data_IF_748248656569
#
_entry.id   IF_748248656569
#
_cell.length_a   1.000
_cell.length_b   1.000
_cell.length_c   1.000
_cell.angle_alpha   90.00
_cell.angle_beta   90.00
_cell.angle_gamma   90.00
#
_symmetry.space_group_name_H-M   'P 1'
#
loop_
_entity.id
_entity.type
_entity.pdbx_description
1 polymer ?
#
# COMPACT_ATOMS: atom_id res chain seq x y z
N UNK A 1 59.35 8.41 -25.25
CA UNK A 1 59.47 7.67 -24.00
C UNK A 1 58.35 7.53 -23.03
N UNK A 2 57.55 6.75 -22.98
CA UNK A 2 57.25 6.38 -21.68
C UNK A 2 55.97 7.31 -21.35
N UNK A 3 54.67 6.54 -20.74
CA UNK A 3 53.89 5.15 -20.72
C UNK A 3 52.78 5.45 -20.54
N UNK A 4 52.45 4.36 -21.52
CA UNK A 4 50.78 3.88 -21.37
C UNK A 4 50.52 3.65 -20.17
N UNK A 5 49.21 3.99 -19.49
CA UNK A 5 48.67 3.77 -18.51
C UNK A 5 47.24 2.61 -19.18
N UNK A 6 47.64 1.18 -18.38
CA UNK A 6 46.96 0.28 -19.00
C UNK A 6 45.68 0.63 -18.00
N UNK A 7 44.04 0.24 -18.89
CA UNK A 7 42.93 0.19 -18.05
C UNK A 7 43.04 -1.05 -16.95
N UNK A 8 42.59 -1.04 -15.52
CA UNK A 8 42.64 -2.25 -14.90
C UNK A 8 41.56 -2.92 -15.52
N UNK A 9 41.64 -4.34 -15.36
CA UNK A 9 40.66 -5.11 -16.10
C UNK A 9 39.73 -5.66 -14.47
N UNK A 10 38.01 -5.86 -15.13
CA UNK A 10 37.26 -6.35 -14.68
C UNK A 10 36.93 -5.78 -13.79
N UNK A 11 35.93 -4.43 -13.49
CA UNK A 11 35.07 -4.83 -12.26
C UNK A 11 33.68 -5.21 -12.82
N UNK A 12 34.01 -6.41 -12.02
CA UNK A 12 33.01 -7.32 -11.70
C UNK A 12 31.84 -6.31 -10.73
N UNK A 13 30.95 -6.53 -11.30
CA UNK A 13 29.34 -5.26 -10.84
C UNK A 13 29.43 -6.27 -9.49
N UNK A 14 30.18 -5.47 -8.35
CA UNK A 14 29.65 -5.55 -6.87
C UNK A 14 27.98 -5.79 -7.05
N UNK A 15 26.72 -6.94 -7.09
CA UNK A 15 25.61 -6.82 -7.18
C UNK A 15 25.09 -6.09 -6.21
N UNK A 16 24.80 -4.75 -6.46
CA UNK A 16 23.92 -3.66 -6.06
C UNK A 16 23.06 -4.27 -5.00
N UNK A 17 22.65 -4.23 -3.64
CA UNK A 17 22.25 -4.97 -2.81
C UNK A 17 20.79 -5.28 -3.26
N UNK A 18 20.07 -5.82 -3.73
CA UNK A 18 19.25 -6.28 -4.88
C UNK A 18 17.56 -6.24 -4.67
N UNK A 19 17.70 -5.43 -3.16
CA UNK A 19 16.59 -5.14 -2.54
C UNK A 19 15.82 -4.04 -2.26
N UNK A 20 16.28 -2.96 -3.00
CA UNK A 20 14.82 -1.86 -3.33
C UNK A 20 14.24 -1.74 -4.38
N UNK A 21 13.19 -3.19 -3.36
CA UNK A 21 11.66 -3.07 -4.51
C UNK A 21 11.10 -0.98 -4.25
N UNK A 22 10.66 -0.60 -5.39
CA UNK A 22 9.99 0.46 -5.39
C UNK A 22 8.52 -0.54 -4.85
N UNK A 23 7.89 1.24 -4.30
CA UNK A 23 6.90 0.98 -3.43
C UNK A 23 5.45 0.61 -4.54
N UNK A 24 5.76 0.85 -5.73
CA UNK A 24 4.85 0.86 -7.19
C UNK A 24 5.09 -0.99 -7.20
N UNK A 25 6.09 -1.56 -7.04
CA UNK A 25 6.46 -2.85 -7.42
C UNK A 25 5.87 -3.60 -6.37
N UNK A 26 5.81 -3.21 -5.03
CA UNK A 26 5.60 -4.14 -4.35
C UNK A 26 3.91 -3.88 -4.27
N UNK A 27 3.48 -2.97 -4.59
CA UNK A 27 1.21 -3.19 -4.79
C UNK A 27 1.01 -3.85 -5.98
N UNK A 28 1.76 -3.88 -6.87
CA UNK A 28 1.61 -4.40 -8.33
C UNK A 28 1.73 -6.07 -7.64
N UNK A 29 2.83 -6.13 -6.90
CA UNK A 29 3.30 -8.06 -6.31
C UNK A 29 1.63 -8.17 -5.67
N UNK A 30 1.11 -7.68 -4.71
CA UNK A 30 0.02 -7.85 -3.89
C UNK A 30 -0.87 -7.85 -4.77
N UNK A 31 -1.39 -6.91 -5.46
CA UNK A 31 -2.49 -7.17 -6.65
C UNK A 31 -2.17 -8.49 -7.46
N UNK A 32 -1.12 -8.67 -7.85
CA UNK A 32 -0.81 -9.87 -8.86
C UNK A 32 -1.30 -11.41 -7.79
N UNK A 33 -0.97 -11.23 -6.42
CA UNK A 33 -1.50 -12.53 -5.72
C UNK A 33 -2.42 -12.19 -5.97
N UNK A 34 -2.95 -11.24 -5.12
CA UNK A 34 -4.78 -10.85 -5.01
C UNK A 34 -5.58 -11.87 -6.19
N UNK A 35 -5.18 -11.42 -7.54
CA UNK A 35 -6.06 -12.06 -8.65
C UNK A 35 -5.54 -12.90 -9.01
N UNK A 36 -4.14 -13.89 -8.23
CA UNK A 36 -3.74 -15.33 -8.67
C UNK A 36 -4.49 -16.21 -8.11
N UNK A 37 -4.65 -15.55 -6.53
CA UNK A 37 -5.46 -16.35 -5.23
C UNK A 37 -7.15 -16.70 -5.71
N UNK A 38 -7.39 -15.40 -6.43
CA UNK A 38 -9.11 -15.01 -6.52
C UNK A 38 -9.32 -15.65 -7.43
N UNK A 39 -8.55 -16.08 -8.86
CA UNK A 39 -8.99 -17.27 -10.03
C UNK A 39 -8.60 -18.55 -10.07
N UNK A 40 -7.62 -18.94 -9.21
CA UNK A 40 -7.22 -20.19 -8.44
C UNK A 40 -9.07 -20.78 -7.08
N UNK A 41 -9.21 -19.38 -6.91
CA UNK A 41 -10.25 -19.90 -5.37
C UNK A 41 -11.95 -19.72 -6.56
N UNK A 42 -11.73 -19.36 -7.69
CA UNK A 42 -13.22 -19.51 -8.60
C UNK A 42 -13.28 -20.30 -8.71
N UNK A 43 -12.55 -21.59 -9.04
CA UNK A 43 -13.11 -22.67 -9.64
C UNK A 43 -13.64 -23.40 -8.25
N UNK A 44 -13.19 -23.59 -6.87
CA UNK A 44 -13.69 -24.46 -5.89
C UNK A 44 -14.80 -23.62 -5.45
N UNK A 45 -15.41 -22.06 -5.39
CA UNK A 45 -16.24 -21.62 -4.62
C UNK A 45 -17.20 -22.18 -6.06
N UNK A 46 -17.31 -21.99 -7.63
CA UNK A 46 -18.20 -22.69 -7.88
C UNK A 46 -18.83 -23.79 -8.14
N UNK A 47 -17.52 -25.01 -7.79
CA UNK A 47 -18.04 -26.28 -7.26
C UNK A 47 -18.83 -26.47 -6.16
N UNK A 48 -19.41 -25.10 -5.25
CA UNK A 48 -19.89 -24.73 -3.93
C UNK A 48 -19.54 -25.72 -2.86
N UNK A 49 -17.87 -26.39 -2.87
CA UNK A 49 -16.98 -26.72 -2.29
C UNK A 49 -16.49 -25.35 -0.72
N UNK A 50 -16.71 -24.48 -1.15
CA UNK A 50 -16.41 -23.47 -0.33
C UNK A 50 -17.18 -22.46 0.14
N UNK A 51 -16.75 -21.73 0.83
CA UNK A 51 -17.83 -20.30 1.25
C UNK A 51 -17.54 -19.17 0.84
N UNK A 52 -18.30 -18.67 0.45
CA UNK A 52 -18.23 -17.65 -0.59
C UNK A 52 -18.24 -16.41 0.06
N UNK A 53 -17.28 -14.69 0.79
CA UNK A 53 -18.13 -13.85 0.92
C UNK A 53 -17.66 -12.94 -0.50
N UNK A 54 -18.45 -12.59 -1.37
CA UNK A 54 -18.66 -11.44 -2.37
C UNK A 54 -18.26 -10.01 -1.74
N UNK A 55 -18.68 -9.70 -0.46
CA UNK A 55 -17.81 -8.32 -0.25
C UNK A 55 -16.98 -8.54 0.78
N UNK A 56 -16.73 -9.78 1.01
CA UNK A 56 -14.36 -9.49 1.38
C UNK A 56 -13.95 -9.36 0.06
N UNK A 57 -14.59 -9.99 -0.58
CA UNK A 57 -13.39 -10.22 -1.90
C UNK A 57 -13.66 -8.92 -2.88
N UNK A 58 -15.16 -8.56 -2.98
CA UNK A 58 -14.84 -7.06 -3.98
C UNK A 58 -14.40 -5.81 -3.17
N UNK A 59 -14.83 -5.71 -1.80
CA UNK A 59 -14.51 -4.91 -0.75
C UNK A 59 -12.64 -4.96 -0.37
N UNK A 60 -12.24 -5.76 -0.68
CA UNK A 60 -10.42 -6.39 -0.45
C UNK A 60 -9.78 -5.39 -1.62
N UNK A 61 -10.07 -5.80 -2.80
CA UNK A 61 -9.82 -5.95 -4.51
C UNK A 61 -10.56 -3.81 -4.23
N UNK A 62 -10.91 -3.26 -4.41
CA UNK A 62 -11.39 -1.93 -3.90
C UNK A 62 -10.58 -1.26 -3.12
N UNK A 63 -9.77 -1.69 -2.05
CA UNK A 63 -8.85 -1.36 -1.02
C UNK A 63 -7.79 -1.51 -1.88
N UNK A 64 -7.54 -2.22 -2.17
CA UNK A 64 -5.83 -2.11 -2.94
C UNK A 64 -6.26 -1.42 -4.41
N UNK A 65 -6.88 -1.45 -4.74
CA UNK A 65 -6.92 -0.74 -5.81
C UNK A 65 -6.68 1.06 -5.64
N UNK A 66 -7.71 1.05 -4.35
CA UNK A 66 -7.19 2.42 -3.39
C UNK A 66 -5.85 2.49 -2.98
N UNK A 67 -5.04 1.60 -2.40
CA UNK A 67 -3.92 2.04 -2.15
C UNK A 67 -3.10 2.54 -3.39
N UNK A 68 -2.97 1.61 -4.82
CA UNK A 68 -2.91 1.93 -5.66
C UNK A 68 -2.65 4.02 -6.85
N UNK A 69 -4.01 4.03 -6.06
CA UNK A 69 -4.44 5.30 -6.14
C UNK A 69 -3.58 6.13 -5.46
N UNK A 70 -3.98 6.39 -4.15
CA UNK A 70 -2.90 7.07 -3.40
C UNK A 70 -1.95 7.28 -2.97
N UNK A 71 -0.99 5.93 -3.81
CA UNK A 71 0.61 5.71 -3.45
C UNK A 71 1.03 6.03 -4.87
N UNK A 72 1.02 5.48 -5.48
CA UNK A 72 1.50 6.08 -7.04
C UNK A 72 1.39 7.22 -7.68
N UNK A 73 0.09 8.50 -7.12
CA UNK A 73 0.46 9.22 -7.54
C UNK A 73 -0.13 9.40 -8.79
N UNK A 74 -0.61 8.43 -9.73
CA UNK A 74 -0.54 8.32 -11.08
C UNK A 74 -2.60 7.84 -10.95
N UNK A 75 -2.95 8.47 -11.52
CA UNK A 75 -4.37 7.92 -11.61
C UNK A 75 -4.76 6.85 -12.73
N UNK A 76 -5.58 5.85 -12.36
CA UNK A 76 -6.29 5.31 -13.70
C UNK A 76 -6.25 6.06 -14.95
N UNK A 77 -5.80 7.46 -14.98
CA UNK A 77 -6.74 8.44 -16.07
C UNK A 77 -5.23 8.76 -16.73
N UNK A 78 -4.18 8.37 -15.97
CA UNK A 78 -2.85 8.77 -16.88
C UNK A 78 -1.69 9.30 -15.33
N UNK A 79 -0.61 9.87 -16.69
CA UNK A 79 0.13 10.53 -15.39
C UNK A 79 0.18 11.87 -14.76
N UNK A 80 -1.18 11.87 -13.35
CA UNK A 80 -1.40 13.45 -13.21
C UNK A 80 -0.47 13.74 -12.10
N UNK A 81 -0.11 14.77 -11.75
CA UNK A 81 0.55 15.03 -10.36
C UNK A 81 -0.08 14.83 -9.21
N UNK A 82 0.33 14.23 -7.99
CA UNK A 82 -0.52 13.68 -6.91
C UNK A 82 -1.43 14.84 -6.34
N UNK A 83 -2.68 15.25 -7.05
CA UNK A 83 -3.70 16.20 -6.38
C UNK A 83 -4.54 15.87 -5.20
N UNK A 84 -4.69 16.56 -4.16
CA UNK A 84 -5.33 16.52 -3.06
C UNK A 84 -6.75 15.51 -3.50
N UNK A 85 -7.29 16.09 -5.16
CA UNK A 85 -8.61 15.62 -5.45
C UNK A 85 -8.65 13.84 -5.47
N UNK A 86 -7.39 13.59 -5.56
CA UNK A 86 -7.26 12.20 -6.22
C UNK A 86 -7.16 11.27 -5.09
N UNK A 87 -5.96 11.89 -3.74
CA UNK A 87 -6.07 11.46 -2.84
C UNK A 87 -7.53 10.78 -2.08
N UNK A 88 -8.33 12.44 -1.64
CA UNK A 88 -9.30 12.57 -1.00
C UNK A 88 -10.48 10.63 -1.92
N UNK A 89 -10.33 10.86 -3.16
CA UNK A 89 -10.81 9.70 -4.02
C UNK A 89 -10.78 8.83 -3.72
N UNK A 90 -9.46 8.27 -3.71
CA UNK A 90 -8.69 6.91 -3.19
C UNK A 90 -8.96 6.97 -1.63
N UNK A 91 -9.32 7.93 -0.83
CA UNK A 91 -9.63 7.49 0.89
C UNK A 91 -11.36 7.32 0.62
N UNK A 92 -11.94 7.94 -0.12
CA UNK A 92 -13.21 7.26 -0.26
C UNK A 92 -13.67 6.00 -0.61
N UNK A 93 -13.06 5.29 -1.99
CA UNK A 93 -12.97 4.57 -2.03
C UNK A 93 -12.28 3.29 -1.25
N UNK A 94 -12.06 3.73 -0.47
CA UNK A 94 -11.65 2.93 0.58
C UNK A 94 -12.34 2.76 1.77
N UNK A 95 -12.72 3.39 1.68
CA UNK A 95 -13.98 3.70 3.09
C UNK A 95 -15.12 2.77 2.61
N UNK A 96 -15.52 2.72 1.33
CA UNK A 96 -16.90 2.01 1.14
C UNK A 96 -16.31 0.59 0.38
N UNK A 97 -15.41 0.45 0.10
CA UNK A 97 -14.44 -0.79 0.03
C UNK A 97 -13.97 -1.36 1.78
N UNK A 98 -14.04 -0.85 2.44
CA UNK A 98 -13.78 -1.51 3.88
C UNK A 98 -15.17 -2.18 4.44
N UNK A 99 -16.00 -1.27 4.57
CA UNK A 99 -18.07 -1.35 4.56
C UNK A 99 -17.79 -2.38 3.83
N UNK A 100 -17.73 -2.88 3.05
CA UNK A 100 -18.29 -4.10 2.19
C UNK A 100 -17.50 -5.32 2.76
N UNK A 101 -15.65 -4.91 2.90
CA UNK A 101 -15.58 -6.15 3.64
C UNK A 101 -15.94 -6.76 5.30
N UNK A 102 -16.69 -5.66 5.47
CA UNK A 102 -17.34 -6.29 7.17
C UNK A 102 -18.57 -6.22 7.18
N UNK A 103 -19.23 -5.89 6.18
CA UNK A 103 -20.73 -6.19 6.02
C UNK A 103 -20.85 -6.93 4.69
N UNK A 104 -21.37 -8.56 5.13
CA UNK A 104 -21.35 -9.09 3.81
C UNK A 104 -22.87 -8.43 3.21
N UNK A 105 -23.34 -8.66 1.84
CA UNK A 105 -24.87 -8.83 1.93
C UNK A 105 -25.13 -7.84 1.12
N UNK A 106 -24.77 -6.09 1.28
CA UNK A 106 -25.72 -4.86 1.46
C UNK A 106 -25.23 -4.06 0.27
N UNK A 107 -23.99 -4.11 0.31
CA UNK A 107 -23.59 -3.30 -0.87
C UNK A 107 -22.07 -4.00 -2.08
N UNK A 108 -22.95 -5.33 -1.78
CA UNK A 108 -22.02 -5.85 -2.93
C UNK A 108 -22.29 -5.80 -4.32
N UNK A 109 -23.47 -5.65 -5.18
CA UNK A 109 -23.81 -5.13 -6.33
C UNK A 109 -22.95 -3.84 -6.68
N UNK A 110 -23.27 -3.09 -5.70
CA UNK A 110 -22.71 -1.72 -5.72
C UNK A 110 -20.84 -1.49 -5.94
N UNK A 111 -20.59 -2.43 -5.09
CA UNK A 111 -19.38 -2.01 -4.55
C UNK A 111 -18.45 -3.62 -6.21
N UNK A 112 -19.37 -4.16 -6.56
CA UNK A 112 -19.00 -5.00 -7.60
C UNK A 112 -18.77 -4.25 -8.99
N UNK A 113 -20.00 -3.35 -8.58
CA UNK A 113 -20.08 -2.64 -10.15
C UNK A 113 -18.93 -1.81 -10.28
N UNK A 114 -18.75 -0.86 -9.11
CA UNK A 114 -17.43 0.60 -8.69
C UNK A 114 -16.39 -0.13 -9.07
N UNK A 115 -16.06 -1.64 -8.88
CA UNK A 115 -14.46 -2.26 -8.75
C UNK A 115 -14.76 -1.94 -10.11
N UNK A 116 -15.15 -3.09 -10.80
CA UNK A 116 -15.49 -3.02 -12.34
C UNK A 116 -15.45 -1.56 -13.21
N UNK A 117 -16.21 -0.78 -12.96
CA UNK A 117 -16.00 0.64 -13.44
C UNK A 117 -14.63 1.18 -13.27
N UNK A 118 -14.07 1.09 -12.16
CA UNK A 118 -12.56 1.57 -11.85
C UNK A 118 -11.82 0.56 -13.05
N UNK A 119 -12.10 -0.40 -12.90
CA UNK A 119 -10.70 -1.61 -13.75
C UNK A 119 -10.70 -1.37 -14.83
N UNK A 120 -12.38 -0.79 -15.66
CA UNK A 120 -12.18 -0.94 -16.84
C UNK A 120 -12.11 0.20 -17.48
N UNK A 121 -12.16 1.61 -16.86
CA UNK A 121 -11.80 2.90 -17.22
C UNK A 121 -10.63 3.42 -16.96
N UNK A 122 -9.83 2.47 -16.03
CA UNK A 122 -8.46 2.97 -16.14
C UNK A 122 -7.43 1.71 -16.51
N UNK A 123 -7.60 0.37 -16.83
CA UNK A 123 -7.45 -0.16 -18.03
C UNK A 123 -7.59 0.60 -19.44
N UNK A 124 -8.58 0.94 -19.80
CA UNK A 124 -8.96 1.81 -21.60
C UNK A 124 -8.30 2.83 -21.31
N UNK A 125 -8.36 3.89 -20.74
CA UNK A 125 -7.36 5.10 -20.41
C UNK A 125 -5.99 4.93 -20.67
N UNK A 126 -5.36 3.56 -19.89
CA UNK A 126 -3.73 3.33 -19.87
C UNK A 126 -3.50 2.90 -21.25
N UNK A 127 -4.77 1.68 -21.51
CA UNK A 127 -4.37 1.70 -23.10
C UNK A 127 -4.13 2.71 -24.03
N UNK A 128 -4.88 3.48 -23.99
CA UNK A 128 -5.31 4.98 -25.13
C UNK A 128 -4.04 5.48 -24.99
N UNK A 129 -3.69 5.86 -24.00
CA UNK A 129 -2.50 6.30 -23.59
C UNK A 129 -1.23 6.05 -24.19
N UNK A 130 -1.04 4.69 -24.09
CA UNK A 130 -0.02 3.58 -24.23
C UNK A 130 0.16 3.97 -26.42
N UNK A 131 -0.83 3.89 -26.64
CA UNK A 131 -1.23 4.09 -28.00
C UNK A 131 -1.43 5.37 -28.72
N UNK A 132 -1.49 6.01 -28.03
CA UNK A 132 -1.40 8.22 -28.32
C UNK A 132 -0.31 8.23 -28.09
N UNK A 133 0.72 7.84 -27.09
CA UNK A 133 2.61 8.30 -27.39
C UNK A 133 3.39 7.22 -28.09
N UNK A 134 2.89 7.37 -29.33
CA UNK A 134 3.31 6.18 -30.51
C UNK A 134 4.78 6.28 -30.53
N UNK A 135 5.14 7.84 -30.83
CA UNK A 135 6.83 8.01 -30.49
C UNK A 135 7.40 7.40 -29.15
N UNK A 136 7.06 7.31 -27.57
CA UNK A 136 7.36 6.83 -26.77
C UNK A 136 7.87 5.07 -26.91
N UNK A 137 6.57 4.56 -26.82
CA UNK A 137 6.73 3.53 -27.41
C UNK A 137 7.33 2.75 -28.43
N UNK A 138 7.25 3.02 -29.46
CA UNK A 138 8.11 2.91 -30.58
C UNK A 138 9.88 3.01 -30.61
N UNK A 139 10.08 3.57 -29.62
CA UNK A 139 11.62 4.48 -29.45
C UNK A 139 11.79 3.13 -28.36
N UNK A 140 10.99 2.77 -27.64
CA UNK A 140 11.01 1.60 -26.20
C UNK A 140 10.83 0.48 -26.89
N UNK A 141 10.29 0.40 -28.39
CA UNK A 141 10.20 -1.43 -29.15
C UNK A 141 11.40 -1.50 -30.07
N UNK A 142 12.07 0.11 -30.08
CA UNK A 142 13.39 0.15 -31.22
C UNK A 142 13.97 -0.23 -30.52
N UNK A 143 14.49 -0.05 -29.43
CA UNK A 143 15.74 -0.88 -28.74
C UNK A 143 15.19 -2.09 -28.29
N UNK A 144 16.01 -3.33 -28.39
CA UNK A 144 16.18 -4.21 -28.37
C UNK A 144 16.52 -4.57 -26.92
N UNK A 145 15.49 -5.08 -25.78
CA UNK A 145 16.44 -5.42 -24.21
C UNK A 145 14.71 -5.18 -23.86
N UNK A 146 15.02 -5.26 -22.29
CA UNK A 146 14.52 -5.28 -20.92
C UNK A 146 13.10 -4.35 -21.57
N UNK A 147 13.32 -3.15 -22.16
CA UNK A 147 12.81 -2.14 -22.27
C UNK A 147 11.26 -2.37 -23.20
N UNK A 148 11.76 -3.27 -24.52
CA UNK A 148 10.10 -4.12 -24.78
C UNK A 148 9.38 -5.06 -24.09
N UNK A 149 10.16 -6.15 -23.49
CA UNK A 149 9.42 -6.79 -22.56
C UNK A 149 8.37 -6.02 -21.56
N UNK A 150 9.20 -5.07 -20.86
CA UNK A 150 7.69 -4.18 -20.07
C UNK A 150 6.96 -3.11 -20.98
N UNK A 151 7.08 -2.84 -22.24
CA UNK A 151 5.85 -2.02 -23.24
C UNK A 151 4.68 -3.37 -23.35
N UNK A 152 5.25 -4.07 -23.98
CA UNK A 152 4.03 -5.66 -23.75
C UNK A 152 3.85 -5.56 -22.94
N UNK A 153 4.26 -6.36 -21.77
CA UNK A 153 3.34 -6.43 -20.38
C UNK A 153 3.07 -5.42 -19.89
N UNK A 154 3.02 -3.81 -20.19
CA UNK A 154 1.59 -2.88 -19.94
C UNK A 154 0.88 -2.97 -20.63
N UNK A 155 1.02 -3.01 -22.01
CA UNK A 155 -0.18 -3.55 -22.81
C UNK A 155 -0.68 -4.61 -22.31
N UNK A 156 -0.55 -5.60 -21.85
CA UNK A 156 -1.38 -6.73 -21.64
C UNK A 156 -1.64 -6.88 -20.70
N UNK A 157 -1.53 -6.16 -19.31
CA UNK A 157 -1.91 -5.50 -18.12
C UNK A 157 -3.01 -4.73 -18.46
N UNK A 158 -2.98 -3.91 -19.17
CA UNK A 158 -3.87 -2.56 -19.55
C UNK A 158 -5.21 -3.25 -20.21
N UNK A 159 -4.56 -4.21 -21.26
CA UNK A 159 -6.17 -4.96 -21.70
C UNK A 159 -6.72 -6.00 -21.39
N UNK A 160 -5.97 -6.67 -19.95
CA UNK A 160 -6.93 -7.58 -19.19
C UNK A 160 -7.44 -7.27 -17.77
N UNK A 161 -6.68 -6.02 -17.17
CA UNK A 161 -7.75 -5.65 -16.19
C UNK A 161 -8.78 -4.21 -17.17
N UNK A 162 -9.11 -4.16 -18.24
CA UNK A 162 -9.99 -3.60 -19.03
C UNK A 162 -11.01 -4.57 -19.02
N UNK A 163 -10.80 -5.97 -19.46
CA UNK A 163 -11.65 -6.86 -19.55
C UNK A 163 -12.27 -7.62 -18.47
N UNK A 164 -11.27 -7.73 -17.09
CA UNK A 164 -12.01 -8.17 -16.22
C UNK A 164 -12.73 -6.83 -15.21
N UNK A 165 -12.56 -5.81 -16.01
CA UNK A 165 -13.82 -4.51 -15.96
C UNK A 165 -14.77 -5.03 -16.26
N UNK A 166 -15.25 -5.36 -17.61
CA UNK A 166 -16.08 -5.35 -18.28
C UNK A 166 -16.84 -6.69 -17.70
N UNK A 167 -15.76 -8.05 -17.83
CA UNK A 167 -16.88 -9.08 -16.86
C UNK A 167 -17.06 -8.66 -15.26
N UNK A 168 -16.92 -7.78 -14.61
CA UNK A 168 -17.55 -7.41 -13.46
C UNK A 168 -18.56 -6.58 -13.53
N UNK A 169 -18.88 -5.87 -14.54
CA UNK A 169 -20.06 -4.86 -14.93
C UNK A 169 -21.30 -5.82 -15.66
N UNK A 170 -20.54 -7.16 -16.00
CA UNK A 170 -21.36 -7.66 -17.25
C UNK A 170 -21.36 -8.70 -16.94
N UNK A 171 -21.62 -9.49 -16.11
CA UNK A 171 -21.16 -11.25 -15.75
C UNK A 171 -21.80 -12.41 -16.18
N UNK A 172 -23.21 -11.86 -17.10
CA UNK A 172 -23.34 -12.58 -17.95
C UNK A 172 -23.05 -12.90 -19.68
N UNK A 173 -22.27 -11.98 -19.76
CA UNK A 173 -21.16 -11.70 -20.72
C UNK A 173 -20.69 -12.52 -21.28
N UNK A 174 -19.81 -13.17 -19.98
CA UNK A 174 -18.86 -14.26 -20.39
C UNK A 174 -19.08 -15.50 -19.64
N UNK A 175 -18.90 -16.65 -20.48
CA UNK A 175 -19.00 -17.55 -19.67
C UNK A 175 -18.28 -18.48 -18.62
N UNK A 176 -18.83 -19.67 -17.67
CA UNK A 176 -18.80 -19.80 -16.24
C UNK A 176 -17.56 -19.82 -15.96
N UNK A 177 -16.25 -20.42 -16.52
CA UNK A 177 -15.34 -20.68 -16.38
C UNK A 177 -13.99 -19.16 -17.06
N UNK A 178 -14.50 -18.78 -17.85
CA UNK A 178 -13.53 -17.53 -18.35
C UNK A 178 -13.33 -16.75 -17.51
N UNK A 179 -13.93 -15.96 -16.00
CA UNK A 179 -13.52 -14.99 -15.01
C UNK A 179 -12.15 -15.61 -14.59
N UNK A 180 -12.75 -16.72 -14.32
CA UNK A 180 -11.66 -17.52 -13.18
C UNK A 180 -10.10 -17.68 -14.07
N UNK A 181 -9.82 -17.85 -15.56
CA UNK A 181 -9.26 -17.96 -16.45
C UNK A 181 -8.50 -16.25 -16.56
N UNK A 182 -9.01 -15.50 -16.79
CA UNK A 182 -8.71 -13.87 -16.73
C UNK A 182 -8.21 -13.66 -15.50
N UNK A 183 -8.73 -13.81 -14.17
CA UNK A 183 -8.05 -13.67 -13.26
C UNK A 183 -6.88 -14.05 -12.72
N UNK A 184 -6.13 -15.22 -13.14
CA UNK A 184 -5.37 -16.06 -13.27
C UNK A 184 -4.34 -15.40 -14.08
N UNK A 185 -4.98 -15.42 -15.23
CA UNK A 185 -3.71 -15.15 -16.79
C UNK A 185 -3.80 -13.00 -16.21
N UNK A 186 -4.31 -12.31 -15.76
CA UNK A 186 -4.35 -11.23 -15.03
C UNK A 186 -2.70 -10.89 -14.02
N UNK A 187 -3.32 -12.28 -12.85
CA UNK A 187 -2.26 -11.97 -11.65
C UNK A 187 -0.74 -12.32 -12.30
N UNK A 188 -0.38 -13.24 -13.17
CA UNK A 188 0.67 -13.80 -13.98
C UNK A 188 1.06 -12.24 -14.50
N UNK A 189 0.38 -11.64 -15.32
CA UNK A 189 0.74 -10.45 -16.05
C UNK A 189 1.28 -9.21 -15.04
N UNK A 190 0.83 -9.30 -13.94
CA UNK A 190 0.96 -8.45 -13.29
C UNK A 190 3.00 -9.09 -12.27
N UNK A 191 2.50 -9.99 -12.18
CA UNK A 191 4.05 -10.84 -11.56
C UNK A 191 4.92 -10.19 -12.74
N UNK A 192 5.00 -10.62 -13.93
CA UNK A 192 5.75 -10.27 -15.10
C UNK A 192 5.91 -9.11 -15.47
N UNK A 193 5.11 -7.75 -15.01
CA UNK A 193 4.85 -6.37 -14.75
C UNK A 193 6.25 -5.86 -13.93
N UNK A 194 5.90 -6.49 -12.51
CA UNK A 194 6.64 -6.54 -11.47
C UNK A 194 7.93 -6.64 -11.60
N UNK A 195 8.40 -7.78 -12.11
CA UNK A 195 9.93 -8.20 -12.67
C UNK A 195 10.47 -7.34 -13.52
N UNK A 196 9.50 -7.17 -14.85
CA UNK A 196 10.28 -5.99 -15.63
C UNK A 196 10.63 -4.78 -15.08
N UNK A 197 9.35 -4.06 -14.13
CA UNK A 197 9.91 -2.73 -13.17
C UNK A 197 10.70 -2.72 -12.32
N UNK A 198 11.18 -3.81 -11.70
CA UNK A 198 12.61 -4.21 -10.67
C UNK A 198 13.93 -4.46 -11.91
N UNK A 199 13.67 -4.93 -13.16
CA UNK A 199 15.04 -5.08 -13.56
C UNK A 199 15.63 -3.62 -14.25
N UNK A 200 14.65 -2.87 -14.64
CA UNK A 200 14.17 -1.40 -15.49
C UNK A 200 15.17 -0.46 -14.36
N UNK A 201 14.49 -0.23 -13.43
CA UNK A 201 15.04 0.11 -12.06
C UNK A 201 16.41 -0.02 -11.56
N UNK A 202 16.73 -1.89 -11.74
CA UNK A 202 18.49 -1.83 -11.11
C UNK A 202 19.00 -1.58 -12.38
N UNK A 203 18.85 -1.67 -13.55
CA UNK A 203 19.75 -1.52 -14.75
C UNK A 203 19.99 -0.08 -15.13
N UNK A 204 18.82 1.14 -14.76
CA UNK A 204 19.11 2.59 -14.88
C UNK A 204 19.30 3.36 -13.84
N UNK A 205 19.37 2.87 -12.48
CA UNK A 205 19.34 3.59 -11.29
C UNK A 205 21.13 3.16 -11.04
N UNK A 206 21.82 2.29 -11.67
CA UNK A 206 23.36 2.23 -11.38
C UNK A 206 23.83 3.00 -12.41
N UNK A 207 23.61 3.80 -13.04
CA UNK A 207 24.39 4.69 -13.89
C UNK A 207 24.26 6.18 -13.58
N UNK A 208 23.80 6.85 -12.75
CA UNK A 208 24.19 8.23 -12.68
C UNK A 208 24.30 8.22 -10.82
N UNK A 209 24.93 8.58 -10.39
CA UNK A 209 25.14 9.26 -9.07
C UNK A 209 24.97 11.01 -9.58
N UNK A 210 23.91 11.77 -9.82
CA UNK A 210 23.88 13.22 -10.42
C UNK A 210 23.40 13.23 -11.39
N UNK A 211 22.06 13.88 -11.34
CA UNK A 211 21.69 14.56 -12.49
C UNK A 211 20.21 14.47 -12.23
N UNK A 212 19.38 15.34 -11.11
CA UNK A 212 17.99 15.63 -11.16
C UNK A 212 18.01 16.52 -12.24
N UNK A 213 17.10 16.14 -13.54
CA UNK A 213 16.20 16.92 -13.78
C UNK A 213 15.72 17.64 -13.59
N UNK A 214 16.34 18.97 -13.27
CA UNK A 214 15.69 20.20 -13.03
C UNK A 214 14.76 20.91 -14.06
N UNK A 215 13.83 20.63 -14.41
CA UNK A 215 13.10 20.54 -15.23
C UNK A 215 12.74 22.02 -14.90
N UNK A 216 13.22 23.28 -15.27
CA UNK A 216 12.88 24.27 -15.70
C UNK A 216 11.88 24.80 -16.21
N UNK A 217 10.81 24.54 -16.21
CA UNK A 217 9.16 25.57 -16.41
C UNK A 217 8.45 26.23 -15.79
N UNK A 218 9.23 27.51 -15.56
CA UNK A 218 8.67 28.37 -14.78
C UNK A 218 7.80 28.93 -16.26
N UNK A 219 6.75 28.64 -16.17
CA UNK A 219 5.51 29.25 -16.35
C UNK A 219 4.65 29.32 -15.90
N UNK A 220 4.28 31.15 -15.41
CA UNK A 220 2.92 31.63 -14.80
C UNK A 220 2.30 32.17 -15.81
N UNK A 221 1.70 32.43 -16.52
CA UNK A 221 0.37 33.05 -15.43
C UNK A 221 -1.31 32.59 -15.17
N UNK A 222 -2.02 32.98 -14.18
CA UNK A 222 -2.94 33.21 -14.41
C UNK A 222 -4.41 32.22 -14.71
N UNK A 223 -4.43 31.26 -14.13
CA UNK A 223 -5.82 30.69 -14.56
C UNK A 223 -6.53 30.15 -12.48
N UNK A 224 -7.40 30.86 -12.44
CA UNK A 224 -8.14 30.66 -11.03
C UNK A 224 -8.02 28.89 -10.41
N UNK A 225 -7.33 28.94 -10.15
CA UNK A 225 -7.48 27.27 -9.72
C UNK A 225 -7.58 27.28 -8.12
N UNK A 226 -8.80 26.06 -8.21
CA UNK A 226 -9.13 25.94 -7.32
C UNK A 226 -8.45 24.65 -6.44
N UNK A 227 -8.59 24.99 -5.22
CA UNK A 227 -7.72 24.69 -3.96
C UNK A 227 -7.45 23.39 -3.68
N UNK A 228 -8.55 22.32 -4.42
CA UNK A 228 -8.53 20.70 -4.43
C UNK A 228 -7.33 20.80 -5.93
N UNK A 229 -7.07 21.17 -6.66
CA UNK A 229 -6.15 20.74 -7.70
C UNK A 229 -4.62 21.05 -7.26
N UNK A 230 -4.31 21.58 -6.57
CA UNK A 230 -2.87 21.94 -5.55
C UNK A 230 -2.13 20.46 -5.52
N UNK A 231 -1.01 20.18 -6.47
CA UNK A 231 0.20 19.43 -5.43
C UNK A 231 0.10 19.24 -4.29
N UNK A 232 0.06 17.94 -4.05
CA UNK A 232 -0.13 17.94 -2.38
C UNK A 232 1.85 16.63 -2.22
N UNK A 233 2.23 17.09 -2.28
CA UNK A 233 4.01 17.08 -1.72
C UNK A 233 3.84 16.33 -0.23
N UNK A 234 2.72 15.45 0.23
CA UNK A 234 2.89 14.36 1.15
C UNK A 234 3.36 13.40 1.26
N UNK A 235 4.27 12.90 2.19
CA UNK A 235 4.61 11.15 1.94
C UNK A 235 4.34 10.13 1.95
N UNK A 236 4.40 9.24 1.12
CA UNK A 236 3.57 8.15 1.04
C UNK A 236 3.75 7.21 2.68
N UNK A 237 4.03 7.19 3.19
CA UNK A 237 3.94 7.04 4.70
C UNK A 237 2.84 7.63 5.37
N UNK A 238 2.94 8.89 5.50
CA UNK A 238 1.91 10.07 5.81
C UNK A 238 0.47 9.40 5.62
N UNK A 239 0.55 9.27 4.59
CA UNK A 239 -0.65 8.53 3.93
C UNK A 239 -1.54 7.57 4.10
N UNK A 240 -0.43 6.57 4.29
CA UNK A 240 -0.95 5.11 4.61
C UNK A 240 -1.17 5.07 6.07
N UNK A 241 -0.51 6.02 6.84
CA UNK A 241 -1.02 6.44 8.05
C UNK A 241 -2.28 7.27 8.74
N UNK A 242 -2.70 7.79 7.38
CA UNK A 242 -3.48 8.52 7.68
C UNK A 242 -5.23 7.21 7.17
N UNK A 243 -5.25 6.44 5.86
CA UNK A 243 -5.67 5.48 5.56
C UNK A 243 -5.83 4.72 6.98
N UNK A 244 -4.59 4.22 7.56
CA UNK A 244 -5.00 3.20 8.43
C UNK A 244 -5.92 3.35 9.33
N UNK A 245 -5.63 5.27 9.52
CA UNK A 245 -6.05 5.59 11.21
C UNK A 245 -7.87 5.68 10.55
N UNK A 246 -8.39 6.16 9.19
CA UNK A 246 -9.67 6.18 8.92
C UNK A 246 -10.08 5.01 8.94
N UNK A 247 -9.56 3.97 8.57
CA UNK A 247 -9.79 2.54 8.87
C UNK A 247 -10.31 1.92 10.02
N UNK A 248 -9.42 2.29 11.21
CA UNK A 248 -9.54 2.12 12.98
C UNK A 248 -10.87 2.95 12.69
N UNK A 249 -10.89 3.99 12.45
CA UNK A 249 -12.44 4.39 13.42
C UNK A 249 -13.27 4.13 12.66
N UNK A 250 -13.42 4.18 11.31
CA UNK A 250 -14.23 3.27 10.65
C UNK A 250 -14.48 2.08 11.39
N UNK A 251 -14.27 1.03 11.77
CA UNK A 251 -14.09 -0.03 12.13
C UNK A 251 -14.41 -0.10 13.86
N UNK A 252 -13.94 1.02 14.31
CA UNK A 252 -14.30 0.83 15.45
C UNK A 252 -16.40 1.60 15.43
N UNK A 253 -16.71 2.78 14.54
CA UNK A 253 -17.99 2.59 14.50
C UNK A 253 -18.78 1.71 13.86
N UNK A 254 -18.28 1.22 13.14
CA UNK A 254 -19.00 0.20 12.56
C UNK A 254 -19.56 -1.14 13.54
N UNK A 255 -18.26 -1.16 14.51
CA UNK A 255 -18.54 -2.12 15.39
C UNK A 255 -20.25 -1.99 16.56
N UNK A 256 -19.99 -0.84 16.81
CA UNK A 256 -21.45 -0.61 17.69
C UNK A 256 -22.70 -1.19 16.84
N UNK A 257 -23.12 -0.64 16.07
CA UNK A 257 -24.61 -1.62 15.64
C UNK A 257 -24.75 -2.80 14.97
N UNK A 258 -22.93 -3.17 15.33
CA UNK A 258 -23.03 -5.14 15.07
C UNK A 258 -23.70 -5.76 16.52
N UNK A 259 -22.79 -4.35 17.59
CA UNK A 259 -23.27 -5.30 18.86
C UNK A 259 -24.29 -5.46 19.04
N UNK A 260 -25.08 -4.31 18.59
CA UNK A 260 -27.04 -4.07 18.83
C UNK A 260 -27.55 -5.50 18.24
N UNK A 261 -26.80 -6.31 17.03
CA UNK A 261 -27.24 -6.91 16.66
C UNK A 261 -28.19 -6.55 15.31
N UNK A 262 -27.38 -5.25 14.80
CA UNK A 262 -28.64 -4.57 13.79
C UNK A 262 -28.17 -4.76 12.09
N UNK A 263 -26.98 -5.39 12.09
CA UNK A 263 -26.26 -5.22 10.86
C UNK A 263 -25.39 -6.94 11.17
N UNK A 264 -25.14 -7.29 10.01
CA UNK A 264 -24.41 -9.08 9.81
C UNK A 264 -22.89 -8.23 9.80
N UNK A 265 -21.92 -9.27 10.37
CA UNK A 265 -20.40 -8.84 10.50
C UNK A 265 -19.94 -9.89 10.10
N UNK A 266 -18.37 -10.07 9.13
CA UNK A 266 -17.65 -11.05 8.97
C UNK A 266 -16.57 -10.44 9.35
N UNK A 267 -16.29 -10.88 10.96
CA UNK A 267 -14.92 -10.93 11.38
C UNK A 267 -13.78 -11.56 10.62
N UNK A 268 -13.54 -12.30 10.04
CA UNK A 268 -12.52 -12.80 8.66
C UNK A 268 -12.21 -12.20 7.71
N UNK A 269 -13.17 -11.27 7.48
CA UNK A 269 -12.69 -10.38 6.35
C UNK A 269 -11.95 -8.93 7.42
N UNK A 270 -12.81 -8.84 7.99
CA UNK A 270 -12.08 -7.59 9.18
C UNK A 270 -10.45 -7.77 9.13
N UNK A 271 -10.45 -8.70 10.11
CA UNK A 271 -8.90 -9.48 10.07
C UNK A 271 -8.03 -9.69 9.02
N UNK A 272 -8.61 -10.16 7.83
CA UNK A 272 -7.86 -10.76 6.88
C UNK A 272 -7.58 -9.31 5.86
N UNK A 273 -8.26 -8.46 6.05
CA UNK A 273 -7.89 -6.81 5.36
C UNK A 273 -6.85 -6.14 6.13
N UNK A 274 -6.60 -5.99 7.66
CA UNK A 274 -5.84 -6.09 8.63
C UNK A 274 -4.29 -6.68 7.95
N UNK A 275 -4.65 -7.74 7.82
CA UNK A 275 -3.75 -8.90 7.78
C UNK A 275 -2.66 -7.99 6.45
N UNK A 276 -3.67 -8.11 5.48
CA UNK A 276 -3.09 -7.52 3.68
C UNK A 276 -2.37 -6.29 4.54
N UNK A 277 -3.19 -5.04 4.95
CA UNK A 277 -2.64 -3.91 4.85
C UNK A 277 -1.31 -3.97 6.05
N UNK A 278 -1.03 -4.65 6.92
CA UNK A 278 -0.01 -4.65 7.74
C UNK A 278 0.98 -5.23 6.99
N UNK A 279 1.18 -6.28 6.23
CA UNK A 279 1.77 -6.57 5.28
C UNK A 279 2.12 -5.65 4.43
N UNK A 280 1.48 -5.46 3.63
CA UNK A 280 1.57 -4.25 2.36
C UNK A 280 2.77 -3.20 3.42
N UNK A 281 2.54 -2.58 4.11
CA UNK A 281 3.05 -1.61 4.97
C UNK A 281 4.37 -2.26 5.54
N UNK A 282 4.61 -3.13 5.35
CA UNK A 282 5.74 -3.50 5.91
C UNK A 282 7.14 -4.25 4.73
N UNK A 283 5.92 -4.47 3.60
CA UNK A 283 6.66 -4.50 2.62
C UNK A 283 6.58 -3.58 1.89
N UNK A 284 6.26 -2.45 1.61
CA UNK A 284 6.28 -1.25 0.65
C UNK A 284 6.77 0.00 1.87
N UNK A 285 6.67 0.26 2.94
CA UNK A 285 7.48 1.56 3.80
C UNK A 285 9.10 0.74 3.90
N UNK A 286 9.26 -0.75 4.54
CA UNK A 286 10.54 -1.54 4.89
C UNK A 286 10.67 -1.24 6.35
N UNK A 287 9.66 -0.29 7.12
CA UNK A 287 8.92 -0.25 8.35
C UNK A 287 9.07 -1.26 8.99
N UNK A 288 10.11 -2.22 9.34
CA UNK A 288 9.80 -3.47 10.13
C UNK A 288 9.58 -2.52 11.69
N UNK A 289 9.01 -3.67 12.50
CA UNK A 289 8.80 -3.30 13.65
C UNK A 289 10.40 -3.20 14.73
N UNK A 290 10.98 -4.35 13.87
CA UNK A 290 12.47 -4.32 13.80
C UNK A 290 13.64 -3.59 13.40
N UNK A 291 12.62 -2.09 12.87
CA UNK A 291 13.60 -1.23 12.33
C UNK A 291 13.79 -0.96 10.30
N UNK A 292 14.10 -0.03 10.41
CA UNK A 292 14.32 0.26 8.41
C UNK A 292 15.56 -1.16 8.58
N UNK A 293 14.69 -2.00 8.21
CA UNK A 293 15.13 -3.08 7.28
C UNK A 293 15.43 -3.05 5.53
N UNK A 294 16.87 -3.29 5.11
CA UNK A 294 16.77 -3.54 3.62
C UNK A 294 15.81 -4.82 3.34
N UNK A 295 14.77 -4.72 2.35
CA UNK A 295 13.55 -5.40 1.93
C UNK A 295 14.42 -7.02 1.57
N UNK A 296 14.48 -7.63 2.55
CA UNK A 296 15.69 -8.98 2.47
C UNK A 296 14.55 -9.73 1.88
N UNK A 297 15.09 -10.82 0.49
CA UNK A 297 13.95 -11.79 0.19
C UNK A 297 13.39 -12.91 0.78
N UNK A 298 13.60 -13.25 2.76
CA UNK A 298 13.17 -13.86 3.13
C UNK A 298 11.70 -12.88 3.76
N UNK A 299 12.20 -11.54 4.10
CA UNK A 299 10.99 -10.73 4.64
C UNK A 299 9.86 -10.60 3.21
N UNK A 300 9.84 -10.75 2.26
CA UNK A 300 9.40 -10.65 0.85
C UNK A 300 8.62 -11.78 0.62
N UNK A 301 9.21 -13.06 1.18
CA UNK A 301 8.46 -14.56 1.24
C UNK A 301 7.38 -14.46 2.67
N UNK A 302 7.90 -14.25 3.28
CA UNK A 302 7.06 -13.89 4.68
C UNK A 302 6.30 -13.42 4.85
N UNK A 303 5.88 -11.92 3.86
CA UNK A 303 5.30 -10.88 3.86
C UNK A 303 3.65 -11.71 2.59
N UNK A 304 4.17 -12.17 1.65
CA UNK A 304 4.00 -12.97 0.85
C UNK A 304 2.66 -13.61 1.24
N UNK A 305 3.22 -14.88 2.23
CA UNK A 305 2.30 -15.80 3.38
C UNK A 305 1.53 -14.90 3.75
N UNK A 306 1.88 -14.06 4.83
CA UNK A 306 0.85 -13.32 5.20
C UNK A 306 -0.26 -12.66 4.27
N UNK A 307 -0.41 -12.21 3.50
CA UNK A 307 -0.75 -11.88 2.38
C UNK A 307 -2.11 -12.49 1.96
N UNK A 308 -1.32 -13.71 1.61
CA UNK A 308 -2.04 -14.83 0.82
C UNK A 308 -2.90 -15.36 2.09
N UNK A 309 -3.03 -15.71 3.29
CA UNK A 309 -3.62 -15.93 4.14
C UNK A 309 -4.81 -14.55 4.80
N UNK A 310 -4.41 -13.25 4.62
CA UNK A 310 -5.28 -12.59 4.93
C UNK A 310 -5.91 -12.13 3.76
N UNK A 311 -6.23 -12.80 2.44
CA UNK A 311 -7.03 -12.49 1.06
C UNK A 311 -7.82 -13.68 1.50
N UNK A 312 -6.79 -15.02 1.84
CA UNK A 312 -8.12 -16.10 1.50
C UNK A 312 -8.93 -16.15 2.92
N UNK A 313 -8.77 -15.59 4.05
CA UNK A 313 -9.50 -15.44 4.92
C UNK A 313 -10.49 -14.40 4.93
N UNK A 314 -10.21 -13.32 3.87
CA UNK A 314 -11.51 -12.53 3.23
C UNK A 314 -11.95 -12.39 2.40
N UNK A 315 -12.19 -13.90 2.16
CA UNK A 315 -12.79 -14.47 0.70
C UNK A 315 -13.34 -15.59 0.66
N UNK A 316 -12.64 -16.58 1.62
CA UNK A 316 -13.82 -18.12 2.22
C UNK A 316 -13.09 -17.48 4.06
N UNK A 317 -14.62 -17.21 4.35
CA UNK A 317 -14.63 -17.09 6.14
C UNK A 317 -15.01 -18.37 6.53
N UNK A 318 -14.28 -18.72 7.51
CA UNK A 318 -14.88 -19.91 8.43
C UNK A 318 -13.87 -21.31 8.31
N UNK A 319 -12.59 -20.89 7.30
CA UNK A 319 -11.50 -22.06 7.27
C UNK A 319 -10.52 -21.76 8.01
N UNK A 320 -9.69 -19.86 8.32
CA UNK A 320 -8.40 -20.37 9.00
C UNK A 320 -8.29 -19.56 9.61
N UNK A 321 -9.45 -18.84 10.82
CA UNK A 321 -9.70 -17.95 11.24
C UNK A 321 -8.41 -18.10 12.32
N UNK A 322 -8.65 -19.16 13.04
CA UNK A 322 -7.63 -19.65 14.36
C UNK A 322 -6.05 -18.92 13.79
N UNK A 323 -5.67 -20.01 12.77
CA UNK A 323 -4.45 -19.49 12.00
C UNK A 323 -3.75 -17.96 11.71
N UNK A 324 -5.55 -17.46 11.77
CA UNK A 324 -4.70 -15.94 10.70
C UNK A 324 -4.74 -14.78 11.98
N UNK A 325 -5.49 -15.11 13.54
CA UNK A 325 -5.23 -14.68 14.86
C UNK A 325 -3.65 -14.34 14.90
N UNK A 326 -3.01 -15.65 14.86
CA UNK A 326 -1.73 -15.75 15.35
C UNK A 326 -0.77 -14.85 15.13
N UNK A 327 -0.60 -14.52 13.77
CA UNK A 327 0.34 -14.07 13.06
C UNK A 327 0.04 -12.47 13.19
N UNK A 328 -1.56 -12.18 13.19
CA UNK A 328 -1.53 -10.75 13.37
C UNK A 328 -1.59 -10.21 14.96
N UNK A 329 -1.76 -11.43 15.56
CA UNK A 329 -1.37 -10.97 16.98
C UNK A 329 -0.46 -10.65 17.53
N UNK A 330 0.38 -11.57 16.71
CA UNK A 330 2.19 -11.89 16.93
C UNK A 330 3.16 -10.61 16.59
N UNK A 331 2.53 -9.74 15.15
CA UNK A 331 3.09 -8.81 14.49
C UNK A 331 2.81 -7.22 15.41
N UNK A 332 1.32 -7.26 16.04
CA UNK A 332 0.98 -6.00 16.80
C UNK A 332 1.99 -5.92 18.43
N UNK A 333 1.75 -7.42 18.39
CA UNK A 333 2.75 -7.56 20.20
C UNK A 333 4.27 -6.97 19.94
N UNK A 334 4.44 -7.95 18.69
CA UNK A 334 6.20 -6.75 18.27
C UNK A 334 6.25 -5.61 18.26
N UNK A 335 5.06 -5.12 16.97
CA UNK A 335 5.77 -3.64 16.93
C UNK A 335 5.15 -2.62 17.67
N UNK A 336 4.31 -2.59 18.86
CA UNK A 336 4.22 -2.05 20.26
C UNK A 336 4.99 -2.58 21.14
N UNK A 337 6.11 -3.68 21.45
CA UNK A 337 6.87 -3.76 22.22
C UNK A 337 8.26 -3.36 21.90
N UNK A 338 8.57 -3.60 20.67
CA UNK A 338 9.99 -2.98 19.77
C UNK A 338 9.86 -1.18 19.43
N UNK A 339 8.49 -0.86 19.43
CA UNK A 339 8.37 0.73 19.26
C UNK A 339 8.58 1.24 20.45
N UNK A 340 8.12 0.94 21.27
CA UNK A 340 8.51 1.32 22.80
C UNK A 340 9.69 1.05 23.65
N UNK A 341 10.41 -0.36 22.96
CA UNK A 341 11.65 -0.97 23.42
C UNK A 341 12.68 0.76 23.05
N UNK A 342 12.59 1.12 21.81
CA UNK A 342 13.00 2.11 20.90
C UNK A 342 13.12 3.57 21.35
N UNK A 343 11.76 3.91 21.79
CA UNK A 343 11.39 5.20 22.53
C UNK A 343 12.48 5.10 23.97
N UNK A 344 12.29 4.11 24.55
CA UNK A 344 13.26 4.35 26.22
C UNK A 344 14.56 3.73 25.98
N UNK A 345 15.41 2.86 24.70
CA UNK A 345 16.44 2.79 25.04
C UNK A 345 17.69 4.29 25.31
N UNK A 346 17.07 5.38 23.96
CA UNK A 346 18.09 6.45 23.90
C UNK A 346 17.79 7.11 25.32
N UNK A 347 16.50 7.37 25.75
CA UNK A 347 15.87 8.06 27.13
C UNK A 347 17.29 7.33 28.70
N UNK A 348 17.25 6.10 28.40
CA UNK A 348 18.04 5.25 29.67
C UNK A 348 19.54 5.73 29.34
N UNK A 349 19.87 5.52 27.91
CA UNK A 349 21.62 5.56 27.54
C UNK A 349 21.61 7.31 27.87
N UNK A 350 21.26 8.10 27.60
CA UNK A 350 21.26 9.59 28.12
C UNK A 350 21.42 9.70 29.64
N UNK A 351 20.86 9.17 30.70
CA UNK A 351 21.96 8.77 31.75
C UNK A 351 23.05 8.38 32.21
N UNK A 352 23.54 7.52 31.56
CA UNK A 352 25.02 7.34 31.03
C UNK A 352 26.20 8.02 30.49
N UNK A 353 25.61 9.37 29.44
CA UNK A 353 26.50 9.97 28.43
C UNK A 353 26.36 11.66 28.63
N UNK A 354 27.05 12.35 29.45
CA UNK A 354 26.31 13.58 29.28
C UNK A 354 27.84 13.91 28.02
N UNK A 355 27.25 14.19 27.17
CA UNK A 355 27.87 14.69 25.83
C UNK A 355 27.16 14.02 24.74
N UNK A 356 25.61 14.28 23.82
CA UNK A 356 25.64 14.85 22.32
C UNK A 356 24.11 15.83 22.23
N UNK A 357 24.94 17.26 21.95
CA UNK A 357 23.75 17.91 21.93
C UNK A 357 23.20 18.13 20.28
N UNK A 358 23.41 16.40 19.53
CA UNK A 358 22.87 16.53 18.31
C UNK A 358 21.60 15.40 18.23
N UNK A 359 21.31 15.08 19.51
CA UNK A 359 19.71 14.35 19.64
C UNK A 359 18.16 15.63 19.70
N UNK A 360 18.58 16.80 19.89
CA UNK A 360 17.68 17.70 20.04
C UNK A 360 17.15 18.27 19.32
N UNK A 361 16.78 18.01 17.90
CA UNK A 361 16.15 18.64 17.14
C UNK A 361 14.91 17.77 17.26
N UNK A 362 14.92 16.00 17.03
CA UNK A 362 13.33 14.97 16.70
C UNK A 362 12.51 15.17 18.13
N UNK A 363 13.19 15.65 19.13
CA UNK A 363 12.02 15.06 20.25
C UNK A 363 11.48 16.94 21.34
N UNK A 364 11.23 17.72 20.52
CA UNK A 364 11.01 19.13 20.97
C UNK A 364 9.39 18.73 21.37
N UNK A 365 8.71 17.64 21.40
CA UNK A 365 7.20 18.10 22.00
C UNK A 365 6.75 17.01 22.81
N UNK A 366 6.86 17.14 23.93
CA UNK A 366 6.14 15.85 25.18
C UNK A 366 4.88 15.51 24.30
N UNK A 367 4.12 16.12 23.71
CA UNK A 367 2.94 15.85 23.16
C UNK A 367 2.97 14.85 21.79
N UNK A 368 4.35 15.19 21.00
CA UNK A 368 4.39 14.07 20.13
C UNK A 368 4.97 12.42 20.55
N UNK A 369 5.91 12.31 21.67
CA UNK A 369 6.48 11.26 22.28
C UNK A 369 5.70 10.38 23.28
N UNK A 370 4.16 11.47 23.87
CA UNK A 370 3.62 10.79 24.63
C UNK A 370 2.28 10.00 23.50
N UNK A 371 2.20 10.76 22.56
CA UNK A 371 1.10 10.45 21.64
C UNK A 371 1.65 8.96 21.41
N UNK A 372 3.15 9.28 20.73
CA UNK A 372 3.70 7.98 19.67
C UNK A 372 3.40 6.66 21.32
N UNK A 373 3.84 7.01 22.63
CA UNK A 373 4.06 5.80 23.41
C UNK A 373 2.96 5.65 23.92
N UNK A 374 1.39 6.63 23.52
CA UNK A 374 -0.05 5.61 23.88
C UNK A 374 0.13 4.79 22.32
N UNK A 375 0.44 5.11 21.49
CA UNK A 375 0.29 4.70 19.76
C UNK A 375 0.85 2.57 20.05
N UNK A 376 1.68 3.04 20.61
CA UNK A 376 2.43 1.41 20.55
C UNK A 376 2.03 0.83 22.08
N UNK A 377 1.45 1.28 22.98
CA UNK A 377 0.61 0.76 23.90
C UNK A 377 -0.71 -0.04 23.62
N UNK A 378 -1.28 0.84 23.25
CA UNK A 378 -2.63 0.87 22.58
C UNK A 378 -2.27 -0.77 21.53
N UNK A 379 -1.38 -0.72 20.65
CA UNK A 379 -1.06 -1.45 19.70
C UNK A 379 -0.73 -3.02 20.74
N UNK A 380 0.02 -2.91 21.70
CA UNK A 380 0.57 -3.87 22.21
C UNK A 380 -0.92 -4.72 23.07
N UNK A 381 -1.81 -3.96 23.70
CA UNK A 381 -2.89 -4.43 23.90
C UNK A 381 -3.91 -5.12 23.18
N UNK A 382 -3.84 -4.42 21.93
CA UNK A 382 -4.03 -4.68 20.95
C UNK A 382 -4.41 -6.29 19.96
N UNK A 383 -2.99 -6.08 20.31
CA UNK A 383 -2.18 -7.55 19.85
C UNK A 383 -2.23 -8.65 21.31
N UNK A 384 -2.30 -8.35 22.19
CA UNK A 384 -2.68 -9.41 22.96
C UNK A 384 -3.86 -9.93 23.17
N UNK A 385 -4.75 -8.73 23.25
CA UNK A 385 -6.09 -9.20 23.20
C UNK A 385 -6.80 -10.16 21.80
N UNK A 386 -5.85 -9.94 20.32
CA UNK A 386 -6.32 -10.37 19.71
C UNK A 386 -5.81 -12.69 19.75
N UNK A 387 -4.39 -12.49 20.30
CA UNK A 387 -4.02 -14.06 20.58
C UNK A 387 -4.87 -14.14 21.88
N UNK A 388 -5.52 -13.70 22.58
CA UNK A 388 -6.15 -14.03 23.85
C UNK A 388 -7.41 -13.57 23.92
N UNK A 389 -8.45 -14.15 22.71
CA UNK A 389 -9.70 -13.57 22.76
C UNK A 389 -10.52 -13.66 24.36
N UNK A 390 -11.63 -12.50 24.53
CA UNK A 390 -11.63 -12.44 25.74
C UNK A 390 -10.83 -11.56 27.32
N UNK A 391 -9.97 -11.28 26.80
CA UNK A 391 -8.56 -10.92 27.68
C UNK A 391 -9.89 -9.80 27.60
N UNK A 392 -10.49 -8.87 27.01
CA UNK A 392 -10.40 -7.41 27.39
C UNK A 392 -11.96 -7.50 27.02
N UNK A 393 -13.04 -6.82 27.27
CA UNK A 393 -14.19 -7.31 26.51
C UNK A 393 -14.54 -6.43 25.34
N UNK A 394 -15.52 -7.22 24.91
CA UNK A 394 -16.16 -6.41 23.41
C UNK A 394 -15.83 -4.60 23.11
N UNK A 395 -16.74 -4.19 24.32
CA UNK A 395 -17.17 -3.02 24.39
C UNK A 395 -15.22 -2.06 24.25
N UNK A 396 -14.57 -2.59 25.06
CA UNK A 396 -13.03 -2.13 25.42
C UNK A 396 -12.51 -2.05 24.23
N UNK A 397 -12.55 -3.14 23.54
CA UNK A 397 -11.87 -3.35 21.90
C UNK A 397 -11.73 -2.64 20.75
N UNK A 398 -13.77 -2.05 20.78
CA UNK A 398 -13.82 -1.08 20.63
C UNK A 398 -13.33 0.18 20.50
N UNK A 399 -13.50 0.80 22.09
CA UNK A 399 -12.79 2.26 22.35
C UNK A 399 -10.89 1.87 22.18
N UNK A 400 -10.66 0.46 22.55
CA UNK A 400 -9.36 0.66 21.87
C UNK A 400 -8.77 0.96 20.26
N UNK A 401 -9.48 0.65 19.57
CA UNK A 401 -9.39 0.93 18.55
C UNK A 401 -10.00 1.83 17.83
N UNK A 402 -11.29 3.23 18.61
CA UNK A 402 -11.34 4.36 18.03
C UNK A 402 -10.31 5.26 18.69
N UNK A 403 -9.52 4.52 19.77
CA UNK A 403 -8.36 5.71 20.25
C UNK A 403 -7.51 5.58 19.57
N UNK A 404 -6.96 4.40 19.16
CA UNK A 404 -5.69 4.09 18.55
C UNK A 404 -5.64 4.70 16.99
N UNK A 405 -6.74 4.75 16.79
CA UNK A 405 -7.42 5.51 15.02
C UNK A 405 -7.02 6.86 15.10
N UNK A 406 -7.68 7.52 16.47
CA UNK A 406 -7.29 9.02 16.81
C UNK A 406 -5.93 9.15 16.85
N UNK A 407 -5.10 8.55 17.61
CA UNK A 407 -4.02 8.32 17.83
C UNK A 407 -3.22 8.40 16.46
N UNK A 408 -3.44 7.74 15.77
CA UNK A 408 -2.60 7.87 14.55
C UNK A 408 -2.63 8.64 13.56
N UNK A 409 -4.09 9.49 13.80
CA UNK A 409 -4.57 10.66 13.23
C UNK A 409 -3.41 11.90 13.58
N UNK A 410 -3.63 12.17 14.79
CA UNK A 410 -3.09 13.33 15.85
C UNK A 410 -1.46 13.26 15.11
N UNK A 411 -1.06 11.68 15.08
CA UNK A 411 0.55 11.52 14.88
C UNK A 411 0.43 12.04 13.20
N UNK A 412 -0.35 11.75 12.48
CA UNK A 412 -0.12 11.97 11.45
C UNK A 412 -0.23 13.30 10.84
N UNK A 413 -0.94 14.11 11.68
CA UNK A 413 -0.77 15.64 11.70
C UNK A 413 0.10 16.40 12.43
N UNK A 414 1.03 15.87 13.07
CA UNK A 414 1.96 16.44 13.97
C UNK A 414 3.38 16.39 13.17
N UNK A 415 3.48 15.18 12.12
CA UNK A 415 4.48 14.88 11.51
C UNK A 415 3.83 15.75 10.09
N UNK A 416 3.22 15.80 9.22
CA UNK A 416 2.72 16.86 8.53
C UNK A 416 3.03 18.16 9.08
N UNK A 417 2.81 18.58 10.16
CA UNK A 417 3.06 20.56 10.51
C UNK A 417 4.75 20.32 10.82
N UNK A 418 5.27 19.28 11.19
CA UNK A 418 6.52 19.62 11.17
C UNK A 418 7.79 19.55 9.77
N UNK A 419 7.36 18.77 8.53
CA UNK A 419 7.47 18.96 7.61
C UNK A 419 7.37 20.56 7.19
N UNK A 420 6.06 21.05 6.91
CA UNK A 420 6.09 22.43 6.99
C UNK A 420 6.84 23.80 6.99
N UNK A 421 6.90 23.26 8.42
CA UNK A 421 8.09 24.16 9.10
C UNK A 421 9.54 24.02 8.90
N UNK A 422 10.02 22.68 8.63
CA UNK A 422 11.50 22.36 7.82
C UNK A 422 11.85 23.40 6.50
N UNK A 423 10.63 22.96 5.52
CA UNK A 423 10.18 23.74 4.19
C UNK A 423 10.73 25.32 4.22
N UNK A 424 9.96 26.05 5.38
CA UNK A 424 9.86 27.21 5.32
C UNK A 424 11.47 27.92 5.79
N UNK A 425 12.47 27.03 6.83
CA UNK A 425 13.39 27.36 7.35
C UNK A 425 14.18 27.67 6.18
N UNK A 426 14.30 26.28 5.13
CA UNK A 426 15.35 26.22 3.63
C UNK A 426 14.99 27.46 3.24
N UNK A 427 14.05 27.45 2.61
CA UNK A 427 13.52 28.29 1.57
C UNK A 427 13.92 30.45 2.19
N UNK A 428 13.59 30.74 3.63
CA UNK A 428 14.56 31.45 4.05
C UNK A 428 15.87 31.34 4.07
N UNK A 429 16.65 30.52 4.20
CA UNK A 429 18.21 30.51 4.35
C UNK A 429 18.83 30.20 2.67
N UNK A 430 17.95 30.03 1.79
CA UNK A 430 18.43 30.11 0.58
C UNK A 430 18.00 31.63 -0.08
N UNK A 431 17.23 32.65 0.51
CA UNK A 431 16.94 33.86 0.20
C UNK A 431 18.46 34.74 0.67
N UNK A 432 19.34 34.37 1.84
CA UNK A 432 20.37 34.89 2.36
C UNK A 432 21.59 35.03 1.79
N UNK A 433 22.29 33.58 0.91
CA UNK A 433 23.01 33.64 -0.07
C UNK A 433 22.92 34.13 -1.43
#
# INVERSE_FOLDING_TARGET
>A
MISRQRNPPGLVPTLGSPSELTLETVLLFVLGLFMLIFGLLQFALRTGALPFNPGGMYGLLLVLISLLIITIGKTPFGTFRRTRLMILAGMCTAVLGTISCFIPGVLDEIIRGLAGLLLCTSGSIRLVQLVVHKKKAQRWIRFPGILRHLTISCGLVYLTWSASGIVLLFPGLAGDKFPAFLSVFLGICFFYLAWCMQRVWLLYHSQKPGEEIRGKNSIHPRVQKWFLLQEAHIPPGIVFMLLLSIIFILFAVLLIPVYLGIIPFSRDSQFGLLMVLMAVQVLSLGKTPFGIYTRSWPLMILGAIVITLGMYASIVPGLITGWMLIPLGIYNLLTGSVGLGRLIRPLLLSELSSSDRTVSSCLKGKKFLVTIVLVYLSTLVFGLNVLLPALIPDIMVLILLFVLGILLLILAGMMMNHQEIEGEEDDSAGKIA
#
